data_IF_535775771983
#
_entry.id   IF_535775771983
#
_cell.length_a   1.000
_cell.length_b   1.000
_cell.length_c   1.000
_cell.angle_alpha   90.00
_cell.angle_beta   90.00
_cell.angle_gamma   90.00
#
_symmetry.space_group_name_H-M   'P 1'
#
loop_
_entity.id
_entity.type
_entity.pdbx_description
1 polymer ?
#
# COMPACT_ATOMS: atom_id res chain seq x y z
N UNK A 1 33.86 6.62 -39.06
CA UNK A 1 32.29 6.68 -39.77
C UNK A 1 31.36 5.81 -39.23
N UNK A 2 30.72 5.83 -38.38
CA UNK A 2 29.38 4.95 -37.53
C UNK A 2 28.66 4.22 -38.86
N UNK A 3 28.15 3.37 -38.43
CA UNK A 3 27.95 2.60 -40.02
C UNK A 3 26.18 3.03 -39.40
N UNK A 4 25.57 3.77 -39.97
CA UNK A 4 24.07 4.31 -40.13
C UNK A 4 22.94 3.21 -40.60
N UNK A 5 23.27 1.83 -40.66
CA UNK A 5 22.69 0.99 -41.26
C UNK A 5 22.77 0.18 -39.94
N UNK A 6 23.81 -0.35 -38.83
CA UNK A 6 23.71 -1.09 -37.74
C UNK A 6 22.77 -0.53 -36.98
N UNK A 7 22.29 1.25 -36.89
CA UNK A 7 21.58 2.09 -35.90
C UNK A 7 20.11 2.03 -36.61
N UNK A 8 19.68 1.45 -38.19
CA UNK A 8 18.54 1.23 -38.29
C UNK A 8 18.26 0.41 -38.33
N UNK A 9 19.14 -1.27 -38.09
CA UNK A 9 18.78 -2.61 -37.64
C UNK A 9 18.59 -2.49 -36.67
N UNK A 10 18.96 -1.58 -35.36
CA UNK A 10 18.72 -1.69 -33.72
C UNK A 10 17.59 -1.55 -33.44
N UNK A 11 17.48 -0.29 -34.07
CA UNK A 11 16.09 0.53 -34.01
C UNK A 11 14.59 0.05 -34.38
N UNK A 12 15.14 -0.39 -35.32
CA UNK A 12 13.48 -2.04 -36.05
C UNK A 12 13.76 -3.15 -35.46
N UNK A 13 14.60 -3.87 -34.93
CA UNK A 13 14.50 -4.67 -33.72
C UNK A 13 14.22 -4.51 -32.67
N UNK A 14 14.48 -3.16 -32.37
CA UNK A 14 13.86 -2.62 -30.64
C UNK A 14 11.92 -2.11 -30.82
N UNK A 15 11.47 -1.95 -32.27
CA UNK A 15 10.46 -1.41 -32.59
C UNK A 15 9.30 -3.04 -32.88
N UNK A 16 10.04 -4.13 -32.96
CA UNK A 16 9.08 -4.97 -33.48
C UNK A 16 9.37 -5.85 -32.34
N UNK A 17 9.84 -5.70 -31.42
CA UNK A 17 10.03 -5.98 -29.75
C UNK A 17 8.91 -6.03 -28.73
N UNK A 18 8.88 -4.19 -28.95
CA UNK A 18 7.99 -3.48 -27.72
C UNK A 18 6.60 -3.85 -28.34
N UNK A 19 6.19 -4.36 -30.26
CA UNK A 19 5.05 -4.88 -30.63
C UNK A 19 4.22 -6.02 -29.89
N UNK A 20 5.31 -7.06 -29.32
CA UNK A 20 5.21 -8.53 -29.18
C UNK A 20 5.08 -8.33 -27.57
N UNK A 21 5.32 -7.23 -26.51
CA UNK A 21 5.43 -6.95 -24.73
C UNK A 21 4.25 -6.58 -24.74
N UNK A 22 3.21 -5.93 -25.94
CA UNK A 22 1.74 -5.73 -25.75
C UNK A 22 1.18 -6.36 -25.35
N UNK A 23 1.27 -7.32 -25.86
CA UNK A 23 -0.16 -8.89 -26.19
C UNK A 23 -0.30 -9.80 -25.07
N UNK A 24 0.97 -9.53 -23.92
CA UNK A 24 0.73 -10.31 -22.70
C UNK A 24 0.58 -10.16 -21.14
N UNK A 25 0.36 -8.68 -20.90
CA UNK A 25 -0.05 -7.93 -20.01
C UNK A 25 -2.29 -8.09 -19.74
N UNK A 26 -2.36 -9.26 -19.99
CA UNK A 26 -4.08 -8.80 -19.68
C UNK A 26 -4.80 -10.17 -19.82
N UNK A 27 -4.71 -11.46 -18.72
CA UNK A 27 -5.92 -11.65 -18.44
C UNK A 27 -6.38 -11.71 -16.74
N UNK A 28 -4.86 -11.82 -16.19
CA UNK A 28 -5.18 -11.98 -14.34
C UNK A 28 -5.91 -11.43 -13.79
N UNK A 29 -6.48 -10.08 -14.10
CA UNK A 29 -6.65 -8.93 -13.48
C UNK A 29 -8.45 -8.69 -13.71
N UNK A 30 -8.59 -8.95 -14.99
CA UNK A 30 -9.44 -8.60 -15.02
C UNK A 30 -10.96 -9.95 -14.55
N UNK A 31 -10.51 -10.99 -14.19
CA UNK A 31 -11.20 -12.25 -13.75
C UNK A 31 -11.45 -11.71 -11.94
N UNK A 32 -10.52 -10.91 -11.77
CA UNK A 32 -10.41 -11.09 -10.63
C UNK A 32 -11.29 -9.99 -10.26
N UNK A 33 -11.67 -8.55 -10.70
CA UNK A 33 -12.31 -7.62 -10.81
C UNK A 33 -13.68 -8.10 -11.07
N UNK A 34 -14.23 -8.75 -12.23
CA UNK A 34 -15.65 -9.56 -12.40
C UNK A 34 -16.07 -10.15 -11.38
N UNK A 35 -14.96 -10.74 -10.39
CA UNK A 35 -15.28 -11.80 -9.45
C UNK A 35 -15.52 -10.98 -7.93
N UNK A 36 -14.98 -9.82 -7.85
CA UNK A 36 -15.11 -8.94 -6.66
C UNK A 36 -16.66 -8.43 -7.23
N UNK A 37 -16.40 -8.10 -8.30
CA UNK A 37 -18.05 -6.96 -8.52
C UNK A 37 -19.44 -8.27 -8.28
N UNK A 38 -18.92 -9.49 -8.52
CA UNK A 38 -19.83 -11.01 -8.12
C UNK A 38 -20.26 -11.44 -7.09
N UNK A 39 -18.87 -10.79 -6.04
CA UNK A 39 -18.62 -11.23 -4.39
C UNK A 39 -20.47 -10.56 -4.13
N UNK A 40 -20.93 -11.77 -2.84
CA UNK A 40 -21.71 -10.97 -1.92
C UNK A 40 -21.14 -10.45 -1.15
N UNK A 41 -21.88 -9.64 -0.61
CA UNK A 41 -21.51 -9.43 1.10
C UNK A 41 -20.60 -10.17 1.90
N UNK A 42 -21.51 -11.14 1.95
CA UNK A 42 -21.08 -12.07 2.92
C UNK A 42 -19.55 -12.84 2.88
N UNK A 43 -19.34 -12.59 1.24
CA UNK A 43 -17.80 -12.53 0.66
C UNK A 43 -16.79 -11.82 1.12
N UNK A 44 -17.50 -10.69 0.87
CA UNK A 44 -16.47 -9.33 1.36
C UNK A 44 -16.21 -9.18 2.57
N UNK A 45 -17.33 -10.06 3.58
CA UNK A 45 -16.60 -9.92 5.10
C UNK A 45 -15.92 -10.86 5.19
N UNK A 46 -15.19 -11.96 4.13
CA UNK A 46 -14.58 -13.34 4.53
C UNK A 46 -12.84 -12.16 4.42
N UNK A 47 -12.81 -11.06 4.15
CA UNK A 47 -11.38 -10.51 4.16
C UNK A 47 -10.87 -10.83 5.46
N UNK A 48 -10.05 -11.61 5.35
CA UNK A 48 -8.65 -11.94 6.24
C UNK A 48 -7.91 -10.43 6.46
N UNK A 49 -7.68 -10.00 7.95
CA UNK A 49 -6.91 -8.92 8.38
C UNK A 49 -5.71 -9.81 9.66
N UNK A 50 -4.76 -9.21 9.21
CA UNK A 50 -3.55 -9.55 10.59
C UNK A 50 -3.21 -8.68 11.62
N UNK A 51 -3.63 -7.53 11.69
CA UNK A 51 -3.58 -6.20 12.18
C UNK A 51 -4.22 -6.30 13.71
N UNK A 52 -5.67 -7.34 14.04
CA UNK A 52 -6.05 -7.12 15.28
C UNK A 52 -5.28 -7.67 16.27
N UNK A 53 -5.05 -9.17 15.53
CA UNK A 53 -4.14 -9.98 16.97
C UNK A 53 -2.96 -10.77 16.53
N UNK A 54 -2.24 -10.18 15.72
CA UNK A 54 -1.09 -11.14 14.86
C UNK A 54 -1.41 -11.87 14.05
N UNK A 55 -2.73 -12.48 14.54
CA UNK A 55 -2.82 -13.53 13.45
C UNK A 55 -4.48 -13.31 12.55
N UNK A 56 -4.08 -14.00 11.55
CA UNK A 56 -5.41 -14.01 9.86
C UNK A 56 -6.70 -14.70 10.86
N UNK A 57 -7.85 -13.16 10.64
CA UNK A 57 -8.71 -13.31 11.39
C UNK A 57 -9.53 -12.34 10.56
N UNK A 58 -10.76 -13.00 10.05
CA UNK A 58 -11.88 -12.59 9.54
C UNK A 58 -12.29 -10.93 10.20
N UNK A 59 -12.54 -10.31 8.93
CA UNK A 59 -12.79 -8.76 9.61
C UNK A 59 -14.02 -8.40 10.11
N UNK A 60 -15.11 -9.53 10.08
CA UNK A 60 -16.45 -9.85 10.38
C UNK A 60 -15.95 -10.38 11.98
N UNK A 61 -14.64 -11.26 12.47
CA UNK A 61 -14.65 -11.85 13.84
C UNK A 61 -14.24 -10.77 14.84
N UNK A 62 -13.51 -9.45 14.06
CA UNK A 62 -12.24 -8.38 14.91
C UNK A 62 -13.51 -7.61 15.72
N UNK A 63 -12.96 -7.45 16.33
CA UNK A 63 -14.07 -6.51 17.94
C UNK A 63 -13.11 -5.01 17.69
N UNK A 64 -12.06 -4.72 17.00
CA UNK A 64 -11.89 -3.32 16.25
C UNK A 64 -12.24 -2.48 15.13
N UNK A 65 -12.29 -1.54 15.13
CA UNK A 65 -12.57 -0.89 14.01
C UNK A 65 -11.54 -0.64 12.85
N UNK A 66 -11.66 -1.81 11.94
CA UNK A 66 -10.94 -1.96 10.91
C UNK A 66 -11.01 -1.31 9.52
N UNK A 67 -9.86 -0.70 8.98
CA UNK A 67 -10.24 -0.56 7.37
C UNK A 67 -9.45 -0.98 6.67
N UNK A 68 -9.85 -1.21 5.56
CA UNK A 68 -8.51 -2.12 4.87
C UNK A 68 -8.78 -1.48 3.23
N UNK A 69 -7.76 -0.61 3.21
CA UNK A 69 -7.23 0.05 1.81
C UNK A 69 -6.77 -1.38 0.32
N UNK A 70 -6.97 -1.36 -0.19
CA UNK A 70 -6.84 -3.00 -1.09
C UNK A 70 -6.05 -2.16 -2.09
N UNK A 71 -5.07 -2.86 -2.95
CA UNK A 71 -4.16 -2.45 -3.89
C UNK A 71 -4.94 -1.97 -5.39
N UNK A 72 -5.88 -2.00 -5.27
CA UNK A 72 -7.20 -1.62 -6.55
C UNK A 72 -7.56 -0.23 -5.86
N UNK A 73 -7.86 0.01 -4.57
CA UNK A 73 -8.12 1.15 -4.30
C UNK A 73 -7.16 2.14 -4.19
N UNK A 74 -5.63 1.79 -3.80
CA UNK A 74 -4.91 2.87 -3.67
C UNK A 74 -5.16 2.91 -5.50
N UNK A 75 -4.61 2.11 -6.54
CA UNK A 75 -4.67 2.19 -8.20
C UNK A 75 -5.55 2.91 -8.55
N UNK A 76 -7.10 3.39 -8.13
CA UNK A 76 -7.92 3.84 -8.35
C UNK A 76 -7.72 5.10 -8.03
N UNK A 77 -7.87 5.64 -6.83
CA UNK A 77 -7.01 7.04 -6.00
C UNK A 77 -6.20 7.35 -7.03
N UNK A 78 -5.46 7.08 -7.88
CA UNK A 78 -4.23 7.85 -8.20
C UNK A 78 -3.38 8.33 -7.06
N UNK A 79 -3.24 7.95 -5.70
CA UNK A 79 -2.13 7.82 -4.75
C UNK A 79 -0.45 7.46 -5.71
N UNK A 80 0.55 8.39 -5.44
CA UNK A 80 1.68 7.95 -5.70
C UNK A 80 2.84 7.74 -4.31
N UNK A 81 1.60 7.56 -3.26
CA UNK A 81 2.70 7.65 -1.91
C UNK A 81 1.75 6.76 -0.80
N UNK A 82 2.47 6.27 0.23
CA UNK A 82 1.45 5.77 1.20
C UNK A 82 1.15 6.61 1.94
N UNK A 83 1.25 7.74 2.40
CA UNK A 83 0.57 9.14 2.61
C UNK A 83 -0.65 9.41 2.06
N UNK A 84 -0.57 9.59 1.05
CA UNK A 84 -1.98 10.22 0.07
C UNK A 84 -3.11 8.93 -0.02
N UNK A 85 -2.58 7.68 -0.08
CA UNK A 85 -3.29 6.43 0.12
C UNK A 85 -4.31 6.53 1.41
N UNK A 86 -3.37 6.29 2.60
CA UNK A 86 -4.22 6.66 3.87
C UNK A 86 -5.03 7.69 3.73
N UNK A 87 -5.08 8.42 3.23
CA UNK A 87 -6.23 9.84 3.25
C UNK A 87 -7.59 9.22 2.81
N UNK A 88 -7.66 7.79 2.20
CA UNK A 88 -8.89 6.87 1.90
C UNK A 88 -9.60 6.24 2.94
N UNK A 89 -8.30 6.44 4.12
CA UNK A 89 -9.28 6.10 6.16
C UNK A 89 -10.05 6.78 6.26
N UNK A 90 -11.15 6.70 6.74
CA UNK A 90 -11.94 7.31 7.50
C UNK A 90 -11.43 7.37 9.32
N UNK A 91 -10.67 8.59 8.93
CA UNK A 91 -10.57 9.16 10.55
C UNK A 91 -9.19 9.35 11.25
N UNK A 92 -8.33 9.05 9.63
CA UNK A 92 -6.76 9.55 9.27
C UNK A 92 -7.09 10.41 8.90
N UNK A 93 -6.21 11.42 9.69
CA UNK A 93 -5.62 12.97 9.68
C UNK A 93 -4.65 12.53 8.86
N UNK A 94 -4.27 12.78 7.44
CA UNK A 94 -2.84 13.29 6.43
C UNK A 94 -2.67 14.75 6.21
N UNK A 95 -1.59 15.64 6.59
CA UNK A 95 -1.30 16.70 6.23
C UNK A 95 0.03 17.11 6.14
N UNK A 96 0.10 17.84 5.03
CA UNK A 96 1.51 17.66 4.39
C UNK A 96 2.32 19.04 5.38
N UNK A 97 2.87 18.90 5.42
CA UNK A 97 3.71 20.39 6.16
C UNK A 97 4.53 20.47 5.86
N UNK A 98 5.01 20.14 4.84
CA UNK A 98 6.58 20.66 3.58
C UNK A 98 6.61 20.06 2.35
N UNK A 99 7.50 19.84 1.73
CA UNK A 99 7.50 19.06 0.47
C UNK A 99 7.41 17.59 0.66
N UNK A 100 8.34 17.29 1.83
CA UNK A 100 8.74 15.75 1.63
C UNK A 100 7.80 15.62 3.36
N UNK A 101 7.44 16.34 3.98
CA UNK A 101 7.25 16.16 5.59
C UNK A 101 5.92 15.70 5.57
N UNK A 102 5.28 14.91 6.25
CA UNK A 102 3.68 14.52 5.94
C UNK A 102 3.42 14.51 7.95
N UNK A 103 2.85 14.60 8.21
CA UNK A 103 1.88 14.79 9.37
C UNK A 103 0.64 13.70 9.81
N UNK A 104 0.39 12.42 10.20
CA UNK A 104 -0.49 11.40 10.15
C UNK A 104 -0.70 11.09 11.37
N UNK A 105 -1.87 11.14 11.72
CA UNK A 105 -2.74 11.00 12.91
C UNK A 105 -3.89 9.98 12.87
N UNK A 106 -4.16 9.44 13.69
CA UNK A 106 -5.72 9.11 13.76
C UNK A 106 -5.95 9.27 15.19
N UNK A 107 -7.62 9.85 15.47
CA UNK A 107 -8.50 10.32 16.36
C UNK A 107 -7.73 11.64 17.09
N UNK A 108 -6.88 12.18 16.30
CA UNK A 108 -6.50 13.69 16.95
C UNK A 108 -4.91 13.46 17.21
N UNK A 109 -4.75 14.33 18.13
CA UNK A 109 -2.74 14.20 18.59
C UNK A 109 -2.23 14.06 16.96
N UNK A 110 -2.53 15.60 16.39
CA UNK A 110 -1.77 15.45 15.00
C UNK A 110 0.07 16.31 15.21
N UNK A 111 0.88 15.90 14.62
CA UNK A 111 1.65 16.27 14.70
C UNK A 111 3.42 15.42 13.75
N UNK A 112 4.14 16.21 13.55
CA UNK A 112 5.04 15.89 12.52
C UNK A 112 5.42 14.09 13.25
N UNK A 113 5.57 14.16 14.27
CA UNK A 113 6.25 13.51 14.38
C UNK A 113 4.92 12.20 15.63
N UNK A 114 3.62 11.64 15.37
CA UNK A 114 2.71 10.93 16.07
C UNK A 114 3.30 10.05 16.86
N UNK A 115 3.18 10.27 18.19
CA UNK A 115 3.95 9.25 18.95
C UNK A 115 3.05 8.09 19.72
N UNK A 116 1.84 8.57 19.07
CA UNK A 116 0.14 7.56 19.92
C UNK A 116 -0.57 6.68 18.68
N UNK A 117 0.59 6.86 17.46
CA UNK A 117 0.21 5.96 16.14
C UNK A 117 0.78 5.00 16.40
N UNK A 118 0.66 3.86 16.26
CA UNK A 118 1.69 2.53 15.98
C UNK A 118 2.26 2.58 14.32
N UNK A 119 3.16 2.26 13.79
CA UNK A 119 3.07 1.76 12.38
C UNK A 119 3.86 1.40 11.84
N UNK A 120 3.42 -0.31 11.10
CA UNK A 120 4.28 -1.78 10.58
C UNK A 120 4.67 -1.67 9.13
N UNK A 121 5.23 -2.31 8.77
CA UNK A 121 5.72 -2.54 7.48
C UNK A 121 6.30 -4.26 7.97
N UNK A 122 4.95 -4.84 6.83
CA UNK A 122 5.34 -6.40 6.85
C UNK A 122 5.55 -7.05 8.61
N UNK A 123 4.37 -6.32 9.57
CA UNK A 123 5.17 -6.44 11.03
C UNK A 123 5.62 -6.08 11.72
N UNK A 124 6.72 -5.19 11.20
CA UNK A 124 7.61 -4.62 11.32
C UNK A 124 7.34 -3.09 12.03
N UNK A 125 8.15 -2.69 13.15
CA UNK A 125 8.15 -1.48 13.51
C UNK A 125 8.63 -0.81 12.52
N UNK A 126 8.10 0.42 11.88
CA UNK A 126 8.93 1.47 11.49
C UNK A 126 8.94 2.95 11.96
N UNK A 127 8.84 2.91 13.12
CA UNK A 127 8.69 3.88 14.39
C UNK A 127 10.40 4.34 14.73
N UNK A 128 10.77 5.40 14.46
CA UNK A 128 11.85 5.69 15.42
C UNK A 128 12.28 6.34 16.74
N UNK A 129 12.56 5.95 17.55
CA UNK A 129 13.00 6.57 18.91
C UNK A 129 13.74 7.85 18.91
N UNK A 130 14.38 7.63 18.26
CA UNK A 130 15.24 9.37 17.85
C UNK A 130 14.01 10.39 17.65
N UNK A 131 12.99 10.36 17.28
CA UNK A 131 11.90 11.81 17.05
C UNK A 131 10.97 11.52 17.49
N UNK A 132 10.57 10.15 18.04
CA UNK A 132 9.32 9.02 19.38
C UNK A 132 8.20 9.60 18.01
N UNK A 133 8.62 9.08 16.32
CA UNK A 133 7.11 8.87 15.57
C UNK A 133 7.96 8.45 14.22
N UNK A 134 7.46 8.31 13.38
CA UNK A 134 7.54 7.99 11.63
C UNK A 134 8.09 9.05 11.01
N UNK A 135 9.30 9.15 10.35
CA UNK A 135 9.81 9.38 9.11
C UNK A 135 8.98 9.20 7.97
N UNK A 136 8.09 9.59 7.78
CA UNK A 136 7.33 9.29 6.43
C UNK A 136 8.14 9.21 5.64
N UNK A 137 9.05 10.17 4.73
CA UNK A 137 9.85 10.25 3.87
C UNK A 137 10.85 9.47 3.58
N UNK A 138 10.87 8.77 4.46
CA UNK A 138 11.86 7.73 4.49
C UNK A 138 11.23 6.18 4.44
N UNK A 139 10.24 6.27 4.23
CA UNK A 139 9.28 5.24 4.32
C UNK A 139 8.87 5.01 2.24
N UNK A 140 9.70 4.50 1.74
CA UNK A 140 9.85 4.58 0.19
C UNK A 140 9.90 3.31 -0.27
N UNK A 141 8.69 2.98 -0.25
CA UNK A 141 8.13 1.13 -0.83
C UNK A 141 7.61 1.89 -1.97
N UNK A 142 7.47 1.15 -2.95
CA UNK A 142 7.09 1.27 -4.53
C UNK A 142 5.46 0.86 -3.98
N UNK A 143 4.79 1.86 -4.18
CA UNK A 143 3.37 1.44 -4.41
C UNK A 143 2.41 0.81 -4.96
N UNK A 144 3.22 -0.10 -5.93
CA UNK A 144 2.62 -1.47 -6.77
C UNK A 144 2.68 -2.29 -6.35
N UNK A 145 3.87 -2.67 -4.87
CA UNK A 145 4.55 -3.68 -4.24
C UNK A 145 3.04 -3.29 -2.97
N UNK A 146 2.49 -2.58 -2.52
CA UNK A 146 1.88 -2.95 -1.22
C UNK A 146 0.54 -3.78 -2.03
N UNK A 147 0.13 -4.49 -1.22
CA UNK A 147 -0.86 -5.77 -1.05
C UNK A 147 -2.30 -5.22 -0.53
N UNK A 148 -2.11 -4.69 -0.01
CA UNK A 148 -2.89 -3.73 1.09
C UNK A 148 -2.66 -2.71 2.59
N UNK A 149 -3.41 -1.83 2.67
CA UNK A 149 -3.17 -1.43 4.20
C UNK A 149 -4.26 -1.56 5.20
N UNK A 150 -3.87 -2.06 6.05
CA UNK A 150 -4.94 -1.90 7.55
C UNK A 150 -4.45 -1.01 8.86
N UNK A 151 -6.01 -0.39 8.63
CA UNK A 151 -6.05 0.77 9.56
C UNK A 151 -6.81 0.51 10.53
N UNK A 152 -6.30 0.05 11.97
CA UNK A 152 -6.92 0.13 13.53
C UNK A 152 -7.18 1.13 14.08
N UNK A 153 -8.13 1.62 14.01
CA UNK A 153 -8.81 2.78 14.55
C UNK A 153 -9.54 2.74 16.18
N UNK A 154 -7.82 2.36 17.00
CA UNK A 154 -8.60 2.29 18.54
C UNK A 154 -7.38 1.82 18.89
N UNK A 155 -7.41 1.94 20.59
CA UNK A 155 -6.46 1.30 21.53
C UNK A 155 -5.75 -0.08 21.25
N UNK A 156 -4.51 -0.24 20.71
CA UNK A 156 -4.06 -1.50 20.06
C UNK A 156 -2.82 -2.24 20.83
N UNK A 157 -2.54 -1.33 21.65
CA UNK A 157 -1.39 -1.28 22.81
C UNK A 157 -1.19 -2.56 23.39
N UNK A 158 -2.29 -3.46 23.91
CA UNK A 158 -1.91 -4.66 24.49
C UNK A 158 -1.21 -5.57 23.09
N UNK A 159 -1.76 -5.71 22.12
CA UNK A 159 -0.56 -6.33 20.99
C UNK A 159 0.37 -6.02 20.63
N UNK A 160 0.31 -4.43 20.00
CA UNK A 160 1.32 -3.67 19.48
C UNK A 160 2.30 -3.02 20.46
N UNK A 161 1.54 -3.00 21.50
CA UNK A 161 2.71 -1.81 22.15
C UNK A 161 2.84 -0.35 22.79
N UNK A 162 3.35 0.09 23.17
CA UNK A 162 3.22 1.50 23.78
C UNK A 162 2.44 2.54 22.69
N UNK A 163 3.08 2.42 21.53
CA UNK A 163 3.09 3.39 20.95
C UNK A 163 1.23 3.34 19.85
N UNK A 164 0.65 2.48 19.78
CA UNK A 164 -0.74 1.67 19.39
C UNK A 164 -1.78 2.51 20.55
N UNK A 165 -1.61 4.11 20.79
CA UNK A 165 -2.59 4.09 21.73
C UNK A 165 -3.97 4.77 20.99
N UNK A 166 -4.00 5.08 19.91
CA UNK A 166 -4.72 6.05 19.07
C UNK A 166 -5.14 5.03 17.66
N UNK A 167 -4.27 4.22 17.17
CA UNK A 167 -4.18 3.10 16.24
C UNK A 167 -2.86 2.82 16.08
N UNK A 168 -2.92 1.56 15.14
CA UNK A 168 -2.04 0.83 14.43
C UNK A 168 -2.11 0.73 12.97
N UNK A 169 -1.55 1.73 12.39
CA UNK A 169 -1.48 1.45 10.44
C UNK A 169 -0.39 0.25 9.94
N UNK A 170 -0.94 -1.08 9.60
CA UNK A 170 -0.09 -2.50 8.98
C UNK A 170 0.29 -2.04 7.81
N UNK A 171 1.34 -1.72 7.25
CA UNK A 171 1.01 -1.76 5.37
C UNK A 171 1.83 -3.36 5.21
N UNK A 172 0.94 -3.95 4.28
CA UNK A 172 1.63 -5.54 3.92
C UNK A 172 2.03 -5.45 2.34
N UNK A 173 3.49 -5.74 2.43
CA UNK A 173 3.59 -5.49 0.86
C UNK A 173 3.34 -7.28 0.16
N UNK A 174 3.35 -7.44 -0.85
CA UNK A 174 2.97 -8.44 -1.56
C UNK A 174 4.05 -9.41 -1.66
N UNK A 175 3.84 -11.32 -1.72
CA UNK A 175 5.15 -12.12 -1.58
C UNK A 175 5.66 -12.00 -2.77
N UNK A 176 7.27 -12.07 -2.68
CA UNK A 176 7.95 -12.00 -4.08
C UNK A 176 7.86 -13.68 -4.52
N UNK A 177 7.40 -14.28 -4.42
CA UNK A 177 6.33 -15.51 -5.10
C UNK A 177 5.29 -15.18 -6.04
N UNK A 178 4.65 -13.77 -5.20
CA UNK A 178 3.20 -13.16 -6.20
C UNK A 178 3.70 -12.30 -7.29
N UNK A 179 4.72 -11.90 -7.18
CA UNK A 179 5.13 -10.64 -7.77
C UNK A 179 6.86 -10.89 -9.24
N UNK A 180 7.13 -12.38 -9.22
CA UNK A 180 7.74 -12.71 -10.21
C UNK A 180 7.65 -12.42 -11.67
N UNK A 181 8.35 -11.06 -12.03
CA UNK A 181 8.51 -10.95 -13.38
C UNK A 181 9.03 -9.17 -13.60
N UNK A 182 8.28 -9.13 -14.57
CA UNK A 182 8.76 -7.66 -14.95
C UNK A 182 7.73 -6.56 -14.94
N UNK A 183 7.59 -5.71 -14.10
CA UNK A 183 6.22 -4.67 -13.86
C UNK A 183 7.07 -3.48 -14.75
N UNK A 184 6.29 -2.98 -16.00
CA UNK A 184 6.85 -2.06 -16.27
C UNK A 184 5.11 -0.64 -16.07
N UNK A 185 5.35 0.58 -15.92
CA UNK A 185 4.11 1.43 -15.67
C UNK A 185 4.89 2.75 -16.09
N UNK A 186 3.91 3.16 -17.26
CA UNK A 186 3.70 4.56 -17.48
C UNK A 186 3.24 5.56 -17.37
N UNK A 187 3.29 6.54 -17.06
CA UNK A 187 2.65 7.55 -16.74
C UNK A 187 2.71 8.67 -17.12
N UNK A 188 1.92 9.63 -17.04
CA UNK A 188 2.31 11.48 -17.72
C UNK A 188 1.43 12.32 -17.58
#
# INVERSE_FOLDING_TARGET
KLNLGLLIFAFSYCLENSAIAGRKLIPANKSLYNRLLDLSIEELMKIEVTSASRHSQKLSEVSSAIFVITQDDIRRSGATSIPEALRMAPGVEVARVGTDKWSISVRGFNGRFANKLQVLMDGRSVYTPLFSGVIWSQQDTLIEDIERIEVIRGPGATVWGANAVNGVINIITKKAADTQGMLVTTGG
#
